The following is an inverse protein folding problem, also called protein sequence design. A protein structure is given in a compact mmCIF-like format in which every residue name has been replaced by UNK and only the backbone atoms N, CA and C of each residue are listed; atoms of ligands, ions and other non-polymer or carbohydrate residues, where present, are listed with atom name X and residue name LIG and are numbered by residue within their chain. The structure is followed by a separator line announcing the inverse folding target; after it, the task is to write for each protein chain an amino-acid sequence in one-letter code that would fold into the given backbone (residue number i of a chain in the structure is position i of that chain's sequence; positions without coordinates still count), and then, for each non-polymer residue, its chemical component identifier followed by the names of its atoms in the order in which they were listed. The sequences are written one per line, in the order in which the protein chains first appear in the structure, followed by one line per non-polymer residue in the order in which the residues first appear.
data_IF_496720227979
#
_entry.id   IF_496720227979
#
_cell.length_a   1.000
_cell.length_b   1.000
_cell.length_c   1.000
_cell.angle_alpha   90.00
_cell.angle_beta   90.00
_cell.angle_gamma   90.00
#
_symmetry.space_group_name_H-M   'P 1'
#
loop_
_entity.id
_entity.type
_entity.pdbx_description
1 polymer ?
#
# COMPACT_ATOMS: atom_id res chain seq x y z
N UNK A 1 77.57 -4.68 -24.87
CA UNK A 1 76.12 -4.82 -24.61
C UNK A 1 76.04 -4.02 -22.82
N UNK A 2 76.19 -3.09 -22.50
CA UNK A 2 75.38 -1.95 -22.83
C UNK A 2 74.17 -1.64 -21.46
N UNK A 3 74.45 -1.54 -20.76
CA UNK A 3 73.39 -0.65 -19.34
C UNK A 3 72.03 -1.03 -18.98
N UNK A 4 71.61 -1.46 -17.92
CA UNK A 4 70.58 -1.79 -17.48
C UNK A 4 70.18 -0.92 -16.38
N UNK A 5 69.69 0.36 -16.41
CA UNK A 5 68.86 1.15 -15.82
C UNK A 5 68.43 1.25 -14.81
N UNK A 6 68.94 1.97 -13.85
CA UNK A 6 68.30 2.79 -12.35
C UNK A 6 66.68 2.34 -11.44
N UNK A 7 66.88 2.57 -10.61
CA UNK A 7 66.03 2.45 -9.54
C UNK A 7 65.56 3.85 -10.01
N UNK A 8 64.45 4.13 -9.57
CA UNK A 8 63.34 5.49 -9.93
C UNK A 8 62.38 5.24 -8.42
N UNK A 9 62.80 5.87 -7.14
CA UNK A 9 61.99 5.94 -6.20
C UNK A 9 61.18 6.92 -6.05
N UNK A 10 60.02 7.04 -6.47
CA UNK A 10 58.83 8.51 -6.36
C UNK A 10 57.68 8.55 -5.93
N UNK A 11 57.81 9.43 -4.55
CA UNK A 11 57.08 9.41 -3.77
C UNK A 11 55.80 10.57 -4.21
N UNK A 12 54.58 10.07 -4.65
CA UNK A 12 53.14 11.44 -3.91
C UNK A 12 53.72 12.57 -4.04
N UNK A 13 52.48 13.32 -4.84
CA UNK A 13 51.54 14.26 -4.43
C UNK A 13 50.97 14.73 -5.49
N UNK A 14 49.94 14.56 -5.71
CA UNK A 14 48.69 15.37 -5.11
C UNK A 14 47.78 16.67 -6.03
N UNK A 15 46.81 16.49 -6.32
CA UNK A 15 45.74 18.19 -6.80
C UNK A 15 44.59 17.24 -7.48
N UNK A 16 43.39 17.25 -6.90
CA UNK A 16 42.09 17.87 -7.70
C UNK A 16 41.51 17.46 -8.89
N UNK A 17 41.27 15.95 -8.57
CA UNK A 17 39.57 15.70 -8.69
C UNK A 17 38.32 16.21 -8.69
N UNK A 18 38.03 17.29 -8.82
CA UNK A 18 36.74 18.58 -8.31
C UNK A 18 35.44 17.20 -8.45
N UNK A 19 35.38 16.19 -7.50
CA UNK A 19 34.37 15.30 -7.06
C UNK A 19 33.08 16.01 -6.76
N UNK A 20 32.51 16.87 -7.45
CA UNK A 20 31.15 17.58 -6.88
C UNK A 20 30.02 16.83 -6.21
N UNK A 21 30.65 17.17 -4.25
CA UNK A 21 30.14 16.20 -3.50
C UNK A 21 28.27 16.16 -3.62
N UNK A 22 27.81 16.06 -4.65
CA UNK A 22 26.25 15.94 -3.93
C UNK A 22 25.81 14.81 -2.92
N UNK A 23 25.76 14.31 -1.91
CA UNK A 23 25.42 13.39 -1.31
C UNK A 23 24.40 12.60 -1.46
N UNK A 24 24.38 11.19 -2.08
CA UNK A 24 23.38 10.51 -2.90
C UNK A 24 23.10 9.87 -2.34
N UNK A 25 21.80 10.68 -1.63
CA UNK A 25 20.63 10.22 -0.57
C UNK A 25 20.37 8.70 -0.93
N UNK A 26 21.13 7.96 -0.02
CA UNK A 26 20.98 6.24 0.14
C UNK A 26 19.28 6.19 0.94
N UNK A 27 18.78 5.08 -0.31
CA UNK A 27 17.37 5.16 0.11
C UNK A 27 17.42 4.63 1.56
N UNK A 28 15.88 5.35 1.98
CA UNK A 28 15.84 5.39 3.62
C UNK A 28 15.88 3.79 3.76
N UNK A 29 17.49 3.65 4.78
CA UNK A 29 16.66 1.97 5.54
C UNK A 29 16.01 1.90 6.59
N UNK A 30 14.91 1.20 6.50
CA UNK A 30 14.18 0.94 7.14
C UNK A 30 14.54 -0.30 8.63
N UNK A 31 14.44 1.20 9.57
CA UNK A 31 15.19 0.68 11.17
C UNK A 31 14.26 -0.89 11.63
N UNK A 32 15.30 -1.15 12.21
CA UNK A 32 14.28 -2.77 13.02
C UNK A 32 13.29 -1.96 13.47
N UNK A 33 13.13 -1.09 14.21
CA UNK A 33 12.13 -0.78 14.88
C UNK A 33 10.42 -0.43 13.82
N UNK A 34 11.56 0.25 12.48
CA UNK A 34 9.94 0.61 11.70
C UNK A 34 9.80 -0.83 10.85
N UNK A 35 10.12 -1.88 10.73
CA UNK A 35 9.87 -3.22 10.44
C UNK A 35 9.20 -3.87 11.80
N UNK A 36 9.64 -3.72 13.35
CA UNK A 36 8.76 -4.08 13.93
C UNK A 36 6.98 -3.32 13.92
N UNK A 37 7.19 -2.12 14.02
CA UNK A 37 5.74 -1.17 13.72
C UNK A 37 4.71 -1.50 13.01
N UNK A 38 5.54 -1.72 11.34
CA UNK A 38 4.81 -2.28 10.28
C UNK A 38 4.22 -4.21 10.34
N UNK A 39 4.92 -4.73 11.33
CA UNK A 39 4.92 -6.24 11.52
C UNK A 39 3.50 -5.95 12.41
N UNK A 40 3.32 -5.21 13.46
CA UNK A 40 2.09 -5.07 14.15
C UNK A 40 0.90 -4.65 13.52
N UNK A 41 1.52 -3.76 12.67
CA UNK A 41 -0.13 -3.59 11.45
C UNK A 41 -0.24 -4.63 10.76
N UNK A 42 0.50 -5.45 10.34
CA UNK A 42 -0.13 -7.03 9.36
C UNK A 42 -1.69 -7.23 9.66
N UNK A 43 -2.04 -7.47 11.13
CA UNK A 43 -3.66 -7.89 11.42
C UNK A 43 -4.56 -6.49 10.97
N UNK A 44 -3.88 -5.54 11.14
CA UNK A 44 -4.99 -4.39 10.62
C UNK A 44 -5.13 -4.29 9.17
N UNK A 45 -4.08 -4.59 8.97
CA UNK A 45 -3.91 -4.54 7.02
C UNK A 45 -4.59 -5.90 6.39
N UNK A 46 -4.53 -7.26 6.84
CA UNK A 46 -5.30 -8.08 6.55
C UNK A 46 -6.76 -8.17 6.91
N UNK A 47 -7.10 -8.02 7.97
CA UNK A 47 -8.82 -7.76 8.31
C UNK A 47 -9.04 -6.50 7.53
N UNK A 48 -8.63 -5.78 7.23
CA UNK A 48 -8.99 -4.67 5.96
C UNK A 48 -9.14 -5.22 4.71
N UNK A 49 -7.85 -6.29 3.76
CA UNK A 49 -8.07 -7.03 3.08
C UNK A 49 -9.43 -7.84 3.21
N UNK A 50 -9.64 -8.80 4.09
CA UNK A 50 -10.40 -9.55 4.44
C UNK A 50 -12.21 -8.98 4.05
N UNK A 51 -12.02 -8.19 5.06
CA UNK A 51 -13.14 -7.08 4.95
C UNK A 51 -13.83 -6.86 3.27
N UNK A 52 -12.35 -5.87 2.89
CA UNK A 52 -12.98 -5.70 1.66
C UNK A 52 -13.01 -6.46 0.38
N UNK A 53 -12.64 -8.11 0.67
CA UNK A 53 -13.63 -9.32 -0.29
C UNK A 53 -14.52 -9.90 0.27
N UNK A 54 -15.01 -9.70 1.67
CA UNK A 54 -16.38 -10.19 1.75
C UNK A 54 -17.29 -10.05 0.99
N UNK A 55 -17.94 -8.55 0.23
CA UNK A 55 -18.40 -8.55 -0.65
C UNK A 55 -18.36 -9.72 -2.01
N UNK A 56 -17.22 -10.32 -2.47
CA UNK A 56 -17.07 -10.84 -3.29
C UNK A 56 -17.73 -12.56 -2.85
N UNK A 57 -17.67 -13.06 -1.65
CA UNK A 57 -18.61 -13.99 -1.35
C UNK A 57 -19.66 -13.97 -2.18
N UNK A 58 -20.17 -13.21 -2.05
CA UNK A 58 -21.78 -12.85 -2.37
C UNK A 58 -21.91 -13.48 -3.44
N UNK A 59 -21.23 -12.87 -5.23
CA UNK A 59 -21.30 -12.95 -6.19
C UNK A 59 -21.68 -14.62 -6.81
N UNK A 60 -21.11 -15.83 -5.81
CA UNK A 60 -21.51 -17.41 -5.74
C UNK A 60 -22.45 -17.35 -4.65
N UNK A 61 -23.78 -17.94 -5.33
CA UNK A 61 -24.37 -18.35 -4.63
C UNK A 61 -24.50 -19.56 -3.30
N UNK A 62 -23.10 -20.10 -3.68
CA UNK A 62 -23.18 -21.10 -2.82
C UNK A 62 -21.83 -20.64 -1.90
N UNK A 63 -21.25 -19.57 -1.99
CA UNK A 63 -20.58 -18.88 -1.07
C UNK A 63 -20.98 -17.27 -0.17
N UNK A 64 -22.32 -17.16 -0.81
CA UNK A 64 -22.85 -16.31 0.02
C UNK A 64 -23.05 -16.24 0.87
N UNK A 65 -22.80 -15.50 2.04
CA UNK A 65 -22.72 -15.19 3.68
C UNK A 65 -24.93 -15.39 3.85
N UNK A 66 -24.91 -16.18 4.72
CA UNK A 66 -26.23 -16.63 5.37
C UNK A 66 -26.86 -15.65 6.03
N UNK A 67 -28.05 -15.32 6.61
CA UNK A 67 -29.04 -14.24 7.14
C UNK A 67 -28.63 -14.04 8.58
N UNK A 68 -27.93 -15.28 9.21
CA UNK A 68 -27.55 -15.28 10.57
C UNK A 68 -26.47 -14.74 10.27
N UNK A 69 -25.17 -15.34 9.22
CA UNK A 69 -23.80 -15.11 9.18
C UNK A 69 -23.81 -13.23 9.06
N UNK A 70 -24.70 -12.80 8.26
CA UNK A 70 -25.12 -11.65 8.07
C UNK A 70 -24.70 -10.64 9.37
N UNK A 71 -25.85 -11.17 10.20
CA UNK A 71 -26.20 -10.22 11.51
C UNK A 71 -24.91 -10.62 12.36
N UNK A 72 -24.18 -11.35 12.50
CA UNK A 72 -22.84 -11.60 13.28
C UNK A 72 -21.39 -10.20 12.44
N UNK A 73 -21.67 -10.22 11.21
CA UNK A 73 -20.81 -9.81 10.84
C UNK A 73 -21.24 -8.49 10.59
N UNK A 74 -22.73 -7.78 10.57
CA UNK A 74 -23.02 -6.19 10.69
C UNK A 74 -22.30 -5.85 12.39
N UNK A 75 -22.52 -6.97 13.60
CA UNK A 75 -22.13 -6.70 14.67
C UNK A 75 -20.69 -6.22 14.65
N UNK A 76 -19.35 -6.72 14.19
CA UNK A 76 -18.54 -6.61 13.62
C UNK A 76 -17.89 -5.59 12.72
N UNK A 77 -18.62 -5.28 11.59
CA UNK A 77 -18.54 -4.18 10.83
C UNK A 77 -19.03 -2.77 11.17
N UNK A 78 -20.08 -2.77 12.11
CA UNK A 78 -20.64 -1.04 12.81
C UNK A 78 -19.27 -1.22 13.77
N UNK A 79 -18.97 -2.18 14.43
CA UNK A 79 -17.52 -1.88 15.71
C UNK A 79 -16.48 -0.90 14.88
N UNK A 80 -16.03 -2.01 14.07
CA UNK A 80 -15.35 -1.05 12.92
C UNK A 80 -15.16 0.30 12.64
N UNK A 81 -16.17 0.27 12.33
CA UNK A 81 -16.85 1.85 11.62
C UNK A 81 -17.05 3.33 12.89
N UNK A 82 -17.38 2.78 14.19
CA UNK A 82 -17.43 3.22 14.72
C UNK A 82 -16.11 3.54 15.97
N UNK A 83 -15.15 2.71 15.93
CA UNK A 83 -14.31 2.68 16.11
C UNK A 83 -13.12 3.77 16.26
N UNK A 84 -12.45 4.52 17.00
CA UNK A 84 -11.60 6.10 16.96
C UNK A 84 -10.25 5.23 16.01
N UNK A 85 -9.99 4.04 16.61
CA UNK A 85 -8.43 3.42 16.07
C UNK A 85 -8.76 2.41 16.36
N UNK A 86 -7.96 1.39 15.04
CA UNK A 86 -8.13 -0.16 15.26
C UNK A 86 -6.86 -1.03 15.98
N UNK A 87 -6.79 -1.29 16.87
CA UNK A 87 -5.72 -1.93 17.45
C UNK A 87 -5.40 -3.32 16.33
N UNK A 88 -3.76 -3.39 16.76
CA UNK A 88 -3.85 -4.93 16.65
C UNK A 88 -4.09 -6.25 16.92
N UNK A 89 -4.31 -6.25 18.42
CA UNK A 89 -4.96 -6.82 18.99
C UNK A 89 -6.51 -6.73 19.30
N UNK A 90 -7.30 -5.94 18.76
CA UNK A 90 -8.67 -5.91 18.23
C UNK A 90 -8.72 -6.69 17.33
N UNK A 91 -8.06 -6.63 15.96
CA UNK A 91 -7.85 -6.78 14.69
C UNK A 91 -7.55 -8.01 14.67
N UNK A 92 -6.38 -8.80 15.68
CA UNK A 92 -6.65 -10.41 15.97
C UNK A 92 -8.06 -10.57 15.80
N UNK A 93 -8.55 -10.22 16.97
CA UNK A 93 -10.28 -10.90 17.81
C UNK A 93 -11.10 -11.36 16.38
N UNK A 94 -11.21 -10.38 15.66
CA UNK A 94 -12.35 -9.43 14.60
C UNK A 94 -12.11 -11.03 13.66
N UNK A 95 -10.75 -10.75 13.08
CA UNK A 95 -9.91 -12.09 12.00
C UNK A 95 -10.68 -13.13 12.32
N UNK A 96 -10.24 -13.75 13.97
CA UNK A 96 -10.58 -14.97 14.05
C UNK A 96 -12.30 -14.79 14.54
N UNK A 97 -12.76 -13.85 14.90
CA UNK A 97 -14.29 -14.00 14.92
C UNK A 97 -15.14 -14.15 13.34
N UNK A 98 -14.34 -13.62 12.67
CA UNK A 98 -14.73 -13.80 11.20
C UNK A 98 -14.14 -15.35 10.34
N UNK A 99 -13.43 -15.73 10.59
CA UNK A 99 -12.71 -16.65 9.89
C UNK A 99 -13.49 -17.96 10.66
N UNK A 100 -12.76 -18.16 11.97
CA UNK A 100 -13.24 -19.67 12.92
C UNK A 100 -14.75 -19.46 13.09
N UNK A 101 -15.50 -18.53 13.23
CA UNK A 101 -17.07 -18.24 14.41
C UNK A 101 -18.32 -18.11 13.05
N UNK A 102 -17.70 -17.12 11.46
CA UNK A 102 -18.90 -16.57 11.07
C UNK A 102 -18.55 -17.27 9.49
N UNK A 103 -17.52 -17.09 9.00
CA UNK A 103 -17.54 -18.07 8.02
C UNK A 103 -17.40 -19.35 7.90
N UNK A 104 -18.07 -20.28 6.71
CA UNK A 104 -17.68 -21.86 6.97
C UNK A 104 -16.42 -21.98 5.98
N UNK A 105 -15.81 -23.46 5.85
CA UNK A 105 -14.86 -23.66 5.45
C UNK A 105 -14.38 -23.78 3.87
N UNK A 106 -15.78 -23.53 3.40
CA UNK A 106 -15.90 -23.47 2.03
C UNK A 106 -15.79 -22.19 1.48
N UNK A 107 -16.48 -21.12 2.31
CA UNK A 107 -16.36 -19.24 2.04
C UNK A 107 -14.70 -19.27 2.51
N UNK A 108 -14.22 -19.59 3.22
CA UNK A 108 -12.59 -19.31 3.85
C UNK A 108 -12.20 -20.04 2.41
N UNK A 109 -12.09 -20.93 2.01
CA UNK A 109 -11.42 -21.42 0.72
C UNK A 109 -11.30 -20.72 -0.21
N UNK A 110 -12.87 -20.16 -0.63
CA UNK A 110 -13.07 -19.13 -1.83
C UNK A 110 -12.53 -17.62 -1.18
N UNK A 111 -13.02 -17.00 -0.24
CA UNK A 111 -11.80 -15.99 0.36
C UNK A 111 -10.47 -16.16 0.20
N UNK A 112 -9.72 -17.25 0.57
CA UNK A 112 -8.17 -17.48 0.29
C UNK A 112 -7.86 -17.44 -1.48
N UNK A 113 -9.02 -17.97 -2.41
CA UNK A 113 -8.78 -17.62 -3.52
C UNK A 113 -8.94 -16.05 -3.94
N UNK A 114 -9.31 -15.52 -3.45
CA UNK A 114 -10.02 -14.15 -3.97
C UNK A 114 -8.39 -12.97 -3.03
N UNK A 115 -7.90 -13.67 -1.93
CA UNK A 115 -6.49 -12.89 -1.69
C UNK A 115 -5.43 -13.35 -2.76
N UNK A 116 -5.02 -14.99 -3.23
CA UNK A 116 -4.51 -15.18 -4.08
C UNK A 116 -4.32 -14.06 -5.15
N UNK A 117 -5.84 -14.02 -5.94
CA UNK A 117 -6.12 -13.75 -7.11
C UNK A 117 -5.58 -12.17 -6.84
N UNK A 118 -6.04 -11.19 -5.80
CA UNK A 118 -6.02 -9.89 -5.81
C UNK A 118 -4.41 -9.57 -5.59
N UNK A 119 -3.26 -10.58 -4.75
CA UNK A 119 -2.14 -10.70 -5.03
C UNK A 119 -1.46 -10.43 -5.89
N UNK A 120 -1.57 -11.29 -6.85
CA UNK A 120 -1.81 -11.84 -8.14
C UNK A 120 -1.66 -9.96 -9.55
N UNK A 121 -2.61 -9.73 -9.39
CA UNK A 121 -3.00 -8.36 -10.03
C UNK A 121 -2.25 -7.39 -9.22
N UNK A 122 -1.57 -7.18 -8.16
CA UNK A 122 -1.17 -6.45 -7.29
C UNK A 122 0.40 -6.21 -8.10
N UNK A 123 1.25 -7.48 -7.95
CA UNK A 123 2.33 -7.72 -8.40
C UNK A 123 2.16 -8.02 -10.55
N UNK A 124 1.39 -8.52 -10.73
CA UNK A 124 0.75 -7.18 -12.22
C UNK A 124 1.71 -6.35 -12.70
N UNK A 125 0.29 -5.40 -11.86
CA UNK A 125 0.25 -4.02 -11.75
C UNK A 125 1.98 -3.68 -11.57
N UNK A 126 2.37 -3.90 -10.45
CA UNK A 126 4.12 -3.77 -9.99
C UNK A 126 4.55 -3.81 -11.20
N UNK A 127 4.69 -5.02 -11.88
CA UNK A 127 5.62 -5.28 -13.00
C UNK A 127 5.42 -4.31 -14.01
N UNK A 128 3.94 -4.13 -14.62
CA UNK A 128 3.87 -3.67 -15.78
C UNK A 128 4.63 -1.60 -15.19
N UNK A 129 3.74 -0.99 -14.12
CA UNK A 129 4.52 -0.57 -13.86
C UNK A 129 6.24 0.17 -13.67
N UNK A 130 6.64 -1.13 -13.53
CA UNK A 130 8.21 -0.95 -13.38
C UNK A 130 8.76 -1.09 -15.06
N UNK A 131 8.25 -1.55 -16.05
CA UNK A 131 8.61 -1.67 -17.25
C UNK A 131 8.13 -0.56 -18.41
N UNK A 132 6.72 0.38 -17.60
CA UNK A 132 6.49 1.51 -18.11
C UNK A 132 7.15 2.66 -17.79
N UNK A 133 7.96 2.52 -16.79
CA UNK A 133 8.86 3.72 -16.07
C UNK A 133 10.05 3.90 -16.46
N UNK A 134 10.32 3.11 -18.11
CA UNK A 134 12.05 2.84 -18.52
C UNK A 134 11.89 3.54 -19.83
N UNK A 135 10.62 4.52 -20.32
CA UNK A 135 10.79 5.06 -21.51
C UNK A 135 10.10 7.15 -20.64
N UNK A 136 10.85 7.15 -19.94
CA UNK A 136 10.67 8.61 -19.91
C UNK A 136 12.14 9.41 -19.84
N UNK A 137 12.63 9.90 -20.66
CA UNK A 137 13.93 10.65 -21.05
C UNK A 137 14.14 11.29 -19.62
N UNK A 138 15.99 11.57 -19.38
CA UNK A 138 16.24 11.83 -18.52
C UNK A 138 15.75 13.60 -18.35
N UNK A 139 15.42 13.79 -17.08
CA UNK A 139 14.54 15.29 -16.68
C UNK A 139 15.70 15.53 -16.18
N UNK A 140 16.41 16.33 -17.24
CA UNK A 140 17.26 17.07 -16.74
C UNK A 140 17.23 18.09 -15.08
N UNK A 141 17.60 18.35 -14.26
CA UNK A 141 17.33 19.37 -13.37
C UNK A 141 17.37 20.54 -13.73
N UNK A 142 16.43 22.05 -13.86
CA UNK A 142 16.86 23.03 -13.89
C UNK A 142 17.18 23.63 -15.60
N UNK A 143 16.88 23.27 -16.96
CA UNK A 143 16.47 23.90 -17.61
C UNK A 143 14.51 23.84 -17.84
N UNK A 144 14.39 25.56 -17.66
CA UNK A 144 13.16 25.61 -18.43
C UNK A 144 12.98 25.41 -19.93
N UNK A 145 11.72 24.42 -20.69
CA UNK A 145 11.84 24.26 -21.79
C UNK A 145 10.66 25.39 -22.47
N UNK A 146 11.34 25.99 -23.19
CA UNK A 146 10.26 27.13 -24.31
C UNK A 146 9.70 26.34 -25.01
N UNK A 147 8.35 26.60 -24.89
CA UNK A 147 7.24 26.13 -26.21
C UNK A 147 6.08 25.15 -25.71
N UNK A 148 5.78 25.14 -24.85
CA UNK A 148 3.92 24.68 -24.47
C UNK A 148 2.88 26.03 -24.17
N UNK A 149 2.82 26.72 -25.08
CA UNK A 149 1.88 27.51 -24.89
C UNK A 149 0.72 26.76 -25.99
N UNK A 150 -0.23 26.05 -25.23
CA UNK A 150 -1.36 25.02 -26.15
C UNK A 150 -2.30 25.33 -24.86
N UNK A 151 -3.53 26.07 -25.54
CA UNK A 151 -4.55 26.58 -24.95
C UNK A 151 -5.82 25.35 -24.81
N UNK A 152 -6.35 25.27 -23.84
CA UNK A 152 -7.12 24.13 -23.75
C UNK A 152 -8.11 24.35 -22.44
N UNK A 153 -8.72 25.28 -22.14
CA UNK A 153 -10.18 25.67 -21.89
C UNK A 153 -10.79 24.39 -20.83
N UNK A 154 -10.61 25.14 -19.85
CA UNK A 154 -11.64 25.37 -18.60
C UNK A 154 -12.25 24.12 -18.77
N UNK A 155 -12.37 22.96 -17.67
CA UNK A 155 -13.27 22.02 -17.09
C UNK A 155 -13.38 22.32 -15.36
N UNK A 156 -13.97 23.42 -14.69
CA UNK A 156 -14.27 22.85 -13.38
C UNK A 156 -14.75 21.85 -13.26
N UNK A 157 -14.39 20.48 -12.86
CA UNK A 157 -14.68 19.19 -11.73
C UNK A 157 -14.51 19.22 -10.71
N UNK A 158 -14.99 19.56 -9.13
CA UNK A 158 -15.24 19.75 -8.48
C UNK A 158 -15.27 18.23 -8.51
N UNK A 159 -14.56 17.35 -7.62
CA UNK A 159 -14.88 16.06 -7.08
C UNK A 159 -13.13 15.28 -6.47
N UNK A 160 -13.45 15.07 -5.33
CA UNK A 160 -12.45 14.36 -4.44
C UNK A 160 -10.84 14.35 -4.31
N UNK A 161 -11.19 16.07 -3.21
CA UNK A 161 -10.07 16.08 -2.41
C UNK A 161 -9.47 15.02 -1.52
N UNK A 162 -9.28 13.81 -1.64
CA UNK A 162 -8.99 12.99 -0.27
C UNK A 162 -8.29 11.77 -1.00
N UNK A 163 -6.65 11.89 -0.38
CA UNK A 163 -5.80 10.74 -0.12
C UNK A 163 -5.53 9.98 -2.11
N UNK A 164 -4.11 11.04 -2.64
CA UNK A 164 -3.13 10.40 -3.02
C UNK A 164 -2.16 11.38 -3.05
N UNK A 165 -1.66 11.58 -1.54
CA UNK A 165 -0.37 12.16 -1.30
C UNK A 165 0.00 12.16 0.30
N UNK A 166 0.11 11.06 0.70
CA UNK A 166 0.26 10.95 2.42
C UNK A 166 1.98 9.86 2.16
N UNK A 167 3.08 10.31 2.10
CA UNK A 167 4.27 9.60 2.22
C UNK A 167 4.28 9.13 4.02
N UNK A 168 4.96 7.91 3.95
CA UNK A 168 5.30 6.69 5.05
C UNK A 168 5.23 7.53 6.51
N UNK A 169 4.94 8.97 6.45
CA UNK A 169 5.57 9.68 8.01
C UNK A 169 4.51 10.15 8.68
N UNK A 170 3.46 10.79 8.40
CA UNK A 170 2.93 11.28 9.21
C UNK A 170 1.06 10.50 9.99
N UNK A 171 0.92 9.54 10.25
CA UNK A 171 0.05 9.39 11.23
C UNK A 171 0.51 8.74 12.40
N UNK A 172 0.15 9.57 13.28
CA UNK A 172 0.01 8.87 14.36
C UNK A 172 -0.04 7.61 14.74
N UNK A 173 1.02 6.90 15.88
CA UNK A 173 0.53 5.66 16.62
C UNK A 173 -0.40 5.60 17.42
N UNK A 174 -1.77 5.28 17.53
CA UNK A 174 -2.88 4.85 18.07
C UNK A 174 -4.18 5.70 17.21
N UNK A 175 -3.94 6.16 16.30
CA UNK A 175 -5.37 6.97 15.64
C UNK A 175 -5.65 6.01 13.98
N UNK A 176 -4.81 5.30 13.83
CA UNK A 176 -5.45 4.71 12.27
C UNK A 176 -6.68 3.76 12.64
N UNK A 177 -7.74 3.97 11.60
CA UNK A 177 -8.70 3.49 11.37
C UNK A 177 -8.80 3.16 9.58
N UNK A 178 -8.91 2.59 9.19
CA UNK A 178 -9.03 2.36 7.52
C UNK A 178 -10.55 2.15 7.14
N UNK A 179 -11.58 1.63 8.31
CA UNK A 179 -12.74 1.72 7.83
C UNK A 179 -13.68 3.56 8.34
N UNK A 180 -13.00 4.21 8.83
CA UNK A 180 -13.50 5.72 8.89
C UNK A 180 -13.36 6.44 7.81
N UNK A 181 -12.29 6.32 6.90
CA UNK A 181 -12.44 7.43 5.65
C UNK A 181 -11.65 6.78 4.67
N UNK A 182 -12.23 6.71 3.78
CA UNK A 182 -11.41 6.75 2.06
C UNK A 182 -12.42 5.64 1.65
N UNK A 183 -11.49 4.54 0.74
CA UNK A 183 -12.10 3.84 -0.01
C UNK A 183 -12.46 2.52 0.80
N UNK A 184 -11.82 2.20 1.82
CA UNK A 184 -12.00 0.82 2.77
C UNK A 184 -13.36 1.05 3.32
N UNK A 185 -13.53 2.42 3.48
CA UNK A 185 -14.86 3.12 4.51
C UNK A 185 -16.10 3.04 3.67
N UNK A 186 -15.82 3.38 2.60
CA UNK A 186 -17.14 3.56 1.53
C UNK A 186 -17.54 2.05 1.00
N UNK A 187 -16.61 1.08 0.87
CA UNK A 187 -16.77 -0.07 0.81
C UNK A 187 -17.44 -0.80 2.27
N UNK A 188 -16.84 -0.71 3.08
CA UNK A 188 -17.47 -1.10 3.91
C UNK A 188 -18.78 -0.88 4.21
N UNK A 189 -19.19 0.49 4.05
CA UNK A 189 -20.55 0.98 4.45
C UNK A 189 -21.30 0.57 3.18
N UNK A 190 -21.31 0.28 1.73
CA UNK A 190 -21.79 -0.19 0.69
C UNK A 190 -21.66 -1.86 1.21
N UNK A 191 -21.29 -2.56 1.65
CA UNK A 191 -21.73 -3.97 2.43
C UNK A 191 -22.29 -4.41 2.87
N UNK A 192 -22.23 -3.16 4.45
CA UNK A 192 -23.48 -3.03 5.69
C UNK A 192 -24.56 -3.09 5.03
N UNK A 193 -24.55 -2.24 3.80
CA UNK A 193 -25.82 -2.47 3.12
C UNK A 193 -26.78 -3.40 2.41
N UNK A 194 -25.55 -4.33 1.93
CA UNK A 194 -26.05 -5.46 1.78
C UNK A 194 -26.71 -6.26 2.26
N UNK A 195 -25.87 -6.52 3.26
CA UNK A 195 -26.18 -7.36 4.70
C UNK A 195 -27.23 -6.96 5.55
N UNK A 196 -27.30 -6.23 5.55
CA UNK A 196 -28.98 -5.39 6.24
C UNK A 196 -29.99 -5.83 5.22
N UNK A 197 -30.43 -6.09 4.18
CA UNK A 197 -31.38 -6.08 3.29
C UNK A 197 -31.19 -8.39 3.17
N UNK A 198 -30.65 -8.59 3.61
CA UNK A 198 -30.59 -10.57 4.13
C UNK A 198 -31.55 -10.67 5.14
#
# INVERSE_FOLDING_TARGET
MNYGPLLTLGLLTGLASAQQNTPRATPPQMTAEMRTRMAQMQPITDLAETVRLLPELEKNKATAVTRTQAKSLLSILTALQKAAAVQPNDAKKYLAQIEDKILTSKQLTALDSLLLKAEEQRAASRAQAQRSGQTGQPRIPGMPLPGMAGQGQNRTRQGGQNQAGQGPGARQPGQFNPFKQGRTAEALTAYMKVLQKK
#
